data_IF_021298893722
#
_entry.id   IF_021298893722
#
_cell.length_a   1.000
_cell.length_b   1.000
_cell.length_c   1.000
_cell.angle_alpha   90.00
_cell.angle_beta   90.00
_cell.angle_gamma   90.00
#
_symmetry.space_group_name_H-M   'P 1'
#
loop_
_entity.id
_entity.type
_entity.pdbx_description
1 polymer ?
#
# COMPACT_ATOMS: atom_id res chain seq x y z
N UNK A 1 24.59 30.81 -3.72
CA UNK A 1 23.64 30.03 -2.83
C UNK A 1 23.68 28.70 -2.73
N UNK A 2 24.50 27.67 -2.62
CA UNK A 2 24.56 26.31 -2.71
C UNK A 2 24.81 26.00 -1.05
N UNK A 3 24.27 24.25 -0.38
CA UNK A 3 24.52 24.04 0.72
C UNK A 3 24.18 22.35 0.41
N UNK A 4 25.17 21.52 1.43
CA UNK A 4 24.85 20.54 1.62
C UNK A 4 23.40 19.83 1.89
N UNK A 5 23.21 18.69 1.51
CA UNK A 5 22.16 18.24 2.19
C UNK A 5 22.59 16.92 3.18
N UNK A 6 22.76 16.57 4.30
CA UNK A 6 22.88 15.74 5.46
C UNK A 6 21.80 14.90 6.28
N UNK A 7 21.47 14.16 5.80
CA UNK A 7 21.27 13.27 6.96
C UNK A 7 21.85 12.34 8.06
N UNK A 8 21.52 12.33 9.03
CA UNK A 8 22.10 11.38 10.22
C UNK A 8 23.38 11.68 10.27
N UNK A 9 23.81 12.53 10.03
CA UNK A 9 25.33 13.19 10.30
C UNK A 9 26.08 12.59 8.68
N UNK A 10 25.73 12.01 7.71
CA UNK A 10 26.25 12.03 6.70
C UNK A 10 25.70 12.89 5.41
N UNK A 11 26.93 13.63 4.50
CA UNK A 11 26.21 14.09 3.36
C UNK A 11 25.93 13.21 2.52
N UNK A 12 24.40 13.64 2.01
CA UNK A 12 23.69 12.22 0.44
C UNK A 12 24.29 12.96 -0.02
N UNK A 13 23.95 15.02 -0.36
CA UNK A 13 24.18 15.23 -1.47
C UNK A 13 25.47 16.51 -0.87
N UNK A 14 25.96 16.73 -2.03
CA UNK A 14 27.20 17.71 -1.76
C UNK A 14 26.93 19.23 -2.60
N UNK A 15 27.19 20.32 -2.46
CA UNK A 15 27.30 21.92 -2.95
C UNK A 15 25.92 21.38 -3.82
N UNK A 16 24.76 21.49 -3.36
CA UNK A 16 23.82 21.87 -4.18
C UNK A 16 23.02 23.38 -4.52
N UNK A 17 22.92 23.45 -5.45
CA UNK A 17 22.10 25.07 -5.59
C UNK A 17 20.99 25.40 -5.05
N UNK A 18 20.40 26.39 -4.19
CA UNK A 18 19.26 26.51 -3.62
C UNK A 18 18.31 26.58 -4.44
N UNK A 19 18.19 27.04 -5.72
CA UNK A 19 16.99 26.24 -6.99
C UNK A 19 16.92 25.39 -7.64
N UNK A 20 17.78 24.08 -7.18
CA UNK A 20 17.30 22.77 -7.32
C UNK A 20 16.83 22.22 -6.15
N UNK A 21 17.54 22.99 -4.62
CA UNK A 21 17.02 22.38 -3.33
C UNK A 21 15.34 22.41 -3.52
N UNK A 22 14.71 23.52 -4.17
CA UNK A 22 13.56 23.75 -4.25
C UNK A 22 12.95 22.61 -4.98
N UNK A 23 13.51 22.55 -6.11
CA UNK A 23 12.99 21.34 -7.22
C UNK A 23 12.81 20.31 -6.22
N UNK A 24 13.64 19.59 -5.77
CA UNK A 24 13.93 18.38 -5.48
C UNK A 24 12.94 18.06 -4.01
N UNK A 25 12.31 19.48 -3.23
CA UNK A 25 11.53 19.67 -2.33
C UNK A 25 9.95 19.23 -2.91
N UNK A 26 9.63 19.90 -4.28
CA UNK A 26 8.72 19.23 -5.02
C UNK A 26 8.79 17.94 -5.47
N UNK A 27 10.03 17.32 -5.75
CA UNK A 27 9.91 16.30 -6.24
C UNK A 27 9.60 15.39 -5.26
N UNK A 28 10.30 15.51 -3.86
CA UNK A 28 9.81 14.76 -2.80
C UNK A 28 8.17 14.61 -2.34
N UNK A 29 7.63 16.00 -2.56
CA UNK A 29 6.69 15.47 -2.09
C UNK A 29 5.68 14.95 -3.23
N UNK A 30 5.58 14.94 -4.42
CA UNK A 30 5.19 14.50 -5.38
C UNK A 30 5.32 12.73 -4.98
N UNK A 31 6.45 12.47 -4.84
CA UNK A 31 7.18 11.26 -4.67
C UNK A 31 6.28 10.68 -3.04
N UNK A 32 5.87 11.36 -2.34
CA UNK A 32 5.36 10.95 -1.45
C UNK A 32 3.88 10.50 -1.18
N UNK A 33 3.26 12.16 -2.05
CA UNK A 33 2.06 11.49 -2.68
C UNK A 33 1.75 10.66 -3.16
N UNK A 34 2.49 9.91 -4.39
CA UNK A 34 2.26 8.99 -5.29
C UNK A 34 2.81 7.40 -4.29
N UNK A 35 3.64 7.17 -3.64
CA UNK A 35 3.54 6.14 -2.86
C UNK A 35 2.61 6.07 -1.61
N UNK A 36 2.28 7.58 -0.97
CA UNK A 36 0.15 7.14 -0.20
C UNK A 36 -0.44 6.79 -1.08
N UNK A 37 -0.30 7.01 -2.04
CA UNK A 37 -1.82 6.12 -2.99
C UNK A 37 -1.45 4.21 -3.35
N UNK A 38 0.25 3.89 -3.68
CA UNK A 38 0.22 2.56 -3.80
C UNK A 38 -1.00 1.40 -2.90
N UNK A 39 -1.31 0.45 -3.27
CA UNK A 39 -2.10 -0.40 -2.78
C UNK A 39 -1.52 -1.19 -1.93
N UNK A 40 -1.58 -1.22 -0.55
CA UNK A 40 -1.06 -2.20 0.31
C UNK A 40 -1.96 -3.73 0.24
N UNK A 41 -1.25 -4.71 1.10
CA UNK A 41 -2.06 -5.91 1.47
C UNK A 41 -3.05 -5.94 2.10
N UNK A 42 -4.03 -6.36 2.02
CA UNK A 42 -4.96 -6.84 2.87
C UNK A 42 -4.53 -7.05 3.93
N UNK A 43 -5.04 -6.40 5.05
CA UNK A 43 -4.87 -6.93 6.30
C UNK A 43 -5.18 -8.46 7.12
N UNK A 44 -6.36 -8.59 6.33
CA UNK A 44 -7.44 -9.61 6.82
C UNK A 44 -6.94 -11.18 6.44
N UNK A 45 -5.85 -10.68 5.34
CA UNK A 45 -5.39 -12.39 5.04
C UNK A 45 -3.74 -12.52 5.28
N UNK A 46 -3.31 -13.97 5.35
CA UNK A 46 -1.70 -13.96 5.34
C UNK A 46 -1.37 -14.26 3.93
N UNK A 47 0.03 -13.47 3.86
CA UNK A 47 0.45 -12.91 2.48
C UNK A 47 1.75 -13.33 2.76
N UNK A 48 2.10 -14.54 1.50
CA UNK A 48 3.02 -15.00 1.47
C UNK A 48 4.17 -14.24 -0.04
N UNK A 49 5.35 -13.80 0.20
CA UNK A 49 5.91 -13.42 -1.19
C UNK A 49 6.29 -14.84 -1.91
N UNK A 50 5.48 -14.95 -3.34
CA UNK A 50 6.08 -16.05 -4.01
C UNK A 50 7.07 -16.18 -5.31
N UNK A 51 8.46 -16.87 -4.84
CA UNK A 51 9.38 -15.94 -5.61
C UNK A 51 9.67 -16.32 -7.11
N UNK A 52 8.48 -17.39 -7.57
CA UNK A 52 8.59 -17.16 -9.30
C UNK A 52 7.44 -16.50 -9.65
N UNK A 53 6.52 -16.21 -8.90
CA UNK A 53 5.63 -15.10 -9.64
C UNK A 53 5.89 -13.82 -9.44
N UNK A 54 6.97 -12.97 -8.41
CA UNK A 54 7.12 -12.15 -7.83
C UNK A 54 6.20 -11.52 -6.81
N UNK A 55 4.19 -12.07 -6.62
CA UNK A 55 3.23 -11.85 -6.33
C UNK A 55 3.30 -12.19 -4.95
N UNK A 56 2.51 -12.05 -3.92
CA UNK A 56 1.90 -12.24 -2.72
C UNK A 56 1.18 -13.34 -3.17
N UNK A 57 1.11 -14.82 -2.31
CA UNK A 57 0.39 -15.22 -1.84
C UNK A 57 -0.42 -15.78 -0.73
N UNK A 58 -1.73 -16.24 -0.75
CA UNK A 58 -2.18 -16.70 0.88
C UNK A 58 -1.87 -17.74 0.60
N UNK A 59 -1.96 -18.65 2.10
CA UNK A 59 -2.29 -19.78 2.02
C UNK A 59 -3.43 -20.48 1.42
N UNK A 60 -4.15 -21.42 0.83
CA UNK A 60 -5.34 -22.44 0.62
C UNK A 60 -6.23 -22.35 1.38
N UNK A 61 -7.29 -21.65 1.23
CA UNK A 61 -8.43 -21.17 2.38
C UNK A 61 -9.10 -22.72 1.43
N UNK A 62 -9.73 -23.90 2.44
CA UNK A 62 -10.19 -24.61 1.80
C UNK A 62 -12.01 -24.86 2.02
N UNK A 63 -12.55 -24.75 1.27
CA UNK A 63 -14.40 -24.74 2.09
C UNK A 63 -14.87 -26.14 1.08
N UNK A 64 -15.88 -26.81 1.33
CA UNK A 64 -16.33 -27.81 1.14
C UNK A 64 -18.10 -27.24 0.68
N UNK A 65 -18.60 -28.29 -0.02
CA UNK A 65 -20.13 -27.64 -0.54
C UNK A 65 -20.91 -29.24 -0.36
N UNK A 66 -21.83 -28.95 0.06
CA UNK A 66 -22.83 -30.25 0.56
C UNK A 66 -23.77 -30.20 -0.56
N UNK A 67 -24.43 -31.25 -0.69
CA UNK A 67 -25.81 -31.23 -1.73
C UNK A 67 -26.35 -32.27 -1.11
N UNK A 68 -27.83 -31.46 -0.92
CA UNK A 68 -29.20 -32.74 0.03
C UNK A 68 -29.45 -34.08 -1.02
N UNK A 69 -29.09 -35.14 -0.26
CA UNK A 69 -29.44 -36.24 -0.65
C UNK A 69 -31.28 -37.02 -0.05
N UNK A 70 -31.99 -37.31 -0.59
CA UNK A 70 -32.88 -37.71 -0.36
C UNK A 70 -33.18 -38.94 0.02
N UNK A 71 -32.61 -39.71 1.55
CA UNK A 71 -33.11 -41.73 1.17
C UNK A 71 -33.55 -42.26 2.18
N UNK A 72 -34.81 -43.03 1.50
CA UNK A 72 -35.11 -43.59 2.47
C UNK A 72 -35.18 -44.68 3.82
N UNK A 73 -35.30 -44.24 4.54
CA UNK A 73 -34.66 -44.96 5.96
C UNK A 73 -36.45 -46.09 5.81
N UNK A 74 -35.67 -47.38 6.51
CA UNK A 74 -37.19 -48.09 6.78
C UNK A 74 -37.36 -48.19 8.59
N UNK A 75 -38.15 -47.08 8.92
CA UNK A 75 -38.47 -47.62 10.05
C UNK A 75 -39.02 -48.78 10.94
N UNK A 76 -39.68 -49.88 9.78
CA UNK A 76 -40.04 -50.72 10.44
C UNK A 76 -40.32 -51.39 9.04
N UNK A 77 -39.32 -53.15 9.07
CA UNK A 77 -39.17 -53.82 8.21
C UNK A 77 -40.82 -54.44 7.70
N UNK A 78 -40.60 -54.74 6.51
CA UNK A 78 -42.06 -55.54 6.36
C UNK A 78 -42.14 -56.88 6.47
N UNK A 79 -43.46 -57.13 7.38
CA UNK A 79 -43.58 -58.13 7.86
C UNK A 79 -44.76 -58.67 6.83
N UNK A 80 -45.36 -60.50 7.16
CA UNK A 80 -45.85 -61.20 6.30
C UNK A 80 -47.15 -60.64 5.72
N UNK A 81 -47.77 -59.59 6.58
CA UNK A 81 -49.30 -59.27 6.47
C UNK A 81 -49.19 -57.76 6.62
N UNK A 82 -47.75 -57.03 6.68
CA UNK A 82 -48.02 -55.29 6.44
C UNK A 82 -46.51 -54.88 5.67
N UNK A 83 -46.89 -53.91 4.56
CA UNK A 83 -45.70 -53.50 3.99
C UNK A 83 -44.78 -52.69 4.91
N UNK A 84 -43.22 -52.26 4.60
CA UNK A 84 -42.45 -51.52 5.35
C UNK A 84 -42.69 -50.27 5.40
N UNK A 85 -42.59 -49.57 6.74
CA UNK A 85 -43.06 -48.23 7.00
C UNK A 85 -41.57 -47.67 6.52
N UNK A 86 -41.78 -46.51 5.57
CA UNK A 86 -40.33 -45.92 5.00
C UNK A 86 -40.80 -43.87 5.36
N UNK A 87 -39.79 -43.81 5.37
CA UNK A 87 -39.85 -42.27 5.49
C UNK A 87 -38.89 -41.54 4.49
N UNK A 88 -39.07 -40.58 4.06
CA UNK A 88 -37.46 -39.93 3.40
C UNK A 88 -37.20 -38.99 4.68
N UNK A 89 -35.88 -39.15 4.76
CA UNK A 89 -35.12 -38.04 5.53
C UNK A 89 -34.09 -37.61 4.31
N UNK A 90 -33.81 -36.51 4.37
CA UNK A 90 -32.70 -35.56 3.69
C UNK A 90 -30.98 -35.60 4.47
N UNK A 91 -30.54 -35.89 3.79
CA UNK A 91 -29.19 -35.86 4.27
C UNK A 91 -28.42 -34.79 3.78
N UNK A 92 -26.60 -34.24 4.38
CA UNK A 92 -26.65 -33.30 3.59
C UNK A 92 -25.31 -34.69 3.53
N UNK A 93 -24.61 -34.50 2.09
CA UNK A 93 -23.27 -35.27 1.63
C UNK A 93 -22.56 -34.32 1.64
N UNK A 94 -21.25 -34.63 1.45
CA UNK A 94 -20.40 -33.24 0.85
C UNK A 94 -19.86 -33.80 -0.11
N UNK A 95 -19.91 -32.93 -1.45
CA UNK A 95 -19.60 -33.64 -2.90
C UNK A 95 -18.63 -33.02 -3.16
N UNK A 96 -17.52 -32.54 -2.26
CA UNK A 96 -15.87 -31.83 -2.46
C UNK A 96 -15.72 -30.92 -2.17
N UNK A 97 -14.37 -30.52 -1.92
CA UNK A 97 -13.74 -29.76 -1.47
C UNK A 97 -12.89 -28.87 -2.70
N UNK A 98 -13.48 -27.30 -2.10
CA UNK A 98 -12.72 -25.83 -3.13
C UNK A 98 -11.30 -25.76 -2.39
N UNK A 99 -10.10 -25.02 -3.27
CA UNK A 99 -8.70 -24.61 -2.44
C UNK A 99 -9.27 -23.23 -3.18
N UNK A 100 -9.41 -22.16 -2.24
CA UNK A 100 -9.05 -20.89 -2.62
C UNK A 100 -7.66 -20.60 -2.34
N UNK A 101 -6.72 -19.64 -3.56
CA UNK A 101 -5.93 -18.90 -2.92
C UNK A 101 -5.72 -17.77 -3.86
N UNK A 102 -5.81 -16.50 -2.45
CA UNK A 102 -5.61 -15.14 -3.30
C UNK A 102 -4.36 -14.71 -3.84
N UNK A 103 -4.03 -13.89 -4.85
CA UNK A 103 -2.67 -13.57 -5.60
C UNK A 103 -3.01 -11.82 -5.36
N UNK A 104 -1.86 -11.07 -4.72
CA UNK A 104 -1.68 -9.51 -4.64
C UNK A 104 -0.34 -9.15 -4.95
N UNK A 105 -0.32 -7.74 -6.15
CA UNK A 105 0.75 -7.29 -6.07
C UNK A 105 0.87 -5.81 -5.29
N UNK A 106 0.10 -5.74 -4.21
CA UNK A 106 -0.11 -4.83 -3.41
C UNK A 106 1.44 -4.67 -2.22
N UNK A 107 1.96 -3.62 -2.07
CA UNK A 107 3.20 -3.46 -1.08
C UNK A 107 2.83 -3.48 0.62
N UNK A 108 3.53 -4.54 1.32
CA UNK A 108 3.00 -4.99 2.92
C UNK A 108 3.32 -3.17 3.26
N UNK A 109 2.17 -2.54 4.35
CA UNK A 109 1.97 -1.46 4.82
C UNK A 109 3.44 -1.44 5.46
N UNK A 110 3.91 -2.01 6.77
CA UNK A 110 5.43 -1.63 7.14
C UNK A 110 6.37 -1.22 6.03
N UNK A 111 6.20 -1.75 4.93
CA UNK A 111 7.21 -1.36 3.92
C UNK A 111 6.97 -0.13 3.26
N UNK A 112 5.77 0.30 3.17
CA UNK A 112 5.14 1.03 2.78
C UNK A 112 5.43 2.65 3.38
N UNK A 113 5.26 2.45 5.16
CA UNK A 113 5.21 3.42 6.14
C UNK A 113 7.12 3.32 6.15
N UNK A 114 8.13 2.36 5.92
CA UNK A 114 9.49 2.85 6.06
C UNK A 114 9.83 3.68 4.84
N UNK A 115 9.70 3.60 3.86
CA UNK A 115 9.51 4.40 2.69
C UNK A 115 8.95 5.90 2.79
N UNK A 116 7.91 5.95 3.58
CA UNK A 116 7.56 7.14 3.73
C UNK A 116 8.13 8.16 4.80
N UNK A 117 8.72 7.36 6.05
CA UNK A 117 9.52 7.66 6.79
C UNK A 117 10.90 8.29 5.95
N UNK A 118 11.40 7.58 5.12
CA UNK A 118 12.91 8.19 4.53
C UNK A 118 12.07 9.04 3.69
N UNK A 119 11.43 8.97 3.18
CA UNK A 119 10.87 10.48 2.59
C UNK A 119 11.14 11.83 3.63
N UNK A 120 10.36 11.62 4.41
CA UNK A 120 9.89 12.42 5.35
C UNK A 120 11.30 12.88 5.66
N UNK A 121 12.11 12.36 6.19
CA UNK A 121 13.81 12.53 6.09
C UNK A 121 14.40 13.59 5.98
N UNK A 122 14.54 13.01 4.44
CA UNK A 122 14.99 13.87 3.33
C UNK A 122 14.34 14.73 2.97
N UNK A 123 13.41 14.86 2.80
CA UNK A 123 12.34 16.16 2.92
C UNK A 123 12.58 17.59 4.03
N UNK A 124 13.05 16.96 4.91
CA UNK A 124 13.63 18.10 6.31
C UNK A 124 14.61 18.23 6.07
N UNK A 125 15.43 17.23 5.71
CA UNK A 125 17.14 17.77 5.27
C UNK A 125 16.89 18.74 4.09
N UNK A 126 16.40 18.35 3.11
CA UNK A 126 16.64 18.92 1.81
C UNK A 126 16.15 20.42 2.30
N UNK A 127 15.21 21.20 3.14
CA UNK A 127 14.44 22.45 3.48
C UNK A 127 15.52 22.88 4.37
N UNK A 128 16.44 21.93 5.31
CA UNK A 128 17.12 22.69 6.10
C UNK A 128 18.44 23.23 5.21
N UNK A 129 18.88 22.62 4.13
CA UNK A 129 19.89 22.96 3.32
C UNK A 129 19.37 24.08 2.74
N UNK A 130 18.07 23.89 2.04
CA UNK A 130 17.78 24.96 1.38
C UNK A 130 17.71 26.72 2.55
N UNK A 131 17.49 26.20 3.23
CA UNK A 131 17.39 27.64 4.37
C UNK A 131 19.35 28.22 4.13
N UNK A 132 20.07 27.01 4.37
CA UNK A 132 21.01 27.06 4.65
C UNK A 132 21.70 28.45 3.64
N UNK A 133 21.03 27.72 2.22
CA UNK A 133 22.00 28.06 0.94
C UNK A 133 21.08 29.64 0.58
N UNK A 134 20.19 29.64 1.37
CA UNK A 134 19.40 31.19 1.35
C UNK A 134 20.02 32.18 2.02
N UNK A 135 20.66 31.46 3.41
CA UNK A 135 21.55 32.13 4.26
C UNK A 135 22.44 32.98 3.82
N UNK A 136 23.10 32.70 2.86
CA UNK A 136 24.23 33.49 2.14
C UNK A 136 23.58 35.03 2.16
N UNK A 137 24.29 35.83 3.01
CA UNK A 137 23.98 37.52 2.78
C UNK A 137 23.98 38.00 1.56
N UNK A 138 22.87 38.09 1.13
CA UNK A 138 22.77 38.68 -0.67
C UNK A 138 22.59 40.48 -0.26
N UNK A 139 23.62 41.01 -0.78
CA UNK A 139 23.14 42.65 -1.09
C UNK A 139 21.52 42.65 -1.05
N UNK A 140 21.39 43.99 0.25
CA UNK A 140 19.73 44.48 -0.17
C UNK A 140 19.50 45.55 -1.56
N UNK A 141 19.28 44.87 -2.36
CA UNK A 141 18.68 45.61 -3.44
C UNK A 141 17.02 46.19 -3.07
N UNK A 142 17.28 47.63 -2.76
CA UNK A 142 15.77 48.48 -3.13
C UNK A 142 14.99 48.08 -4.38
N UNK A 143 14.56 47.12 -4.75
CA UNK A 143 14.07 47.15 -6.26
C UNK A 143 12.61 47.83 -6.54
N UNK A 144 11.99 47.90 -5.21
CA UNK A 144 11.09 48.42 -5.09
C UNK A 144 9.97 49.84 -5.96
N UNK A 145 11.01 50.81 -6.05
CA UNK A 145 11.11 51.49 -7.20
C UNK A 145 11.12 51.09 -8.18
N UNK A 146 11.74 50.42 -9.14
CA UNK A 146 11.33 49.86 -10.55
C UNK A 146 10.56 48.95 -11.24
N UNK A 147 9.73 48.45 -9.78
CA UNK A 147 9.10 47.40 -10.06
C UNK A 147 7.79 48.40 -10.23
N UNK A 148 7.61 48.98 -9.01
CA UNK A 148 6.31 50.06 -9.33
C UNK A 148 6.61 50.95 -10.42
N UNK A 149 7.48 51.27 -10.80
CA UNK A 149 7.45 52.41 -11.76
C UNK A 149 7.46 51.39 -13.26
N UNK A 150 7.79 50.59 -13.25
CA UNK A 150 7.14 49.68 -14.22
C UNK A 150 5.19 49.20 -14.08
N UNK A 151 5.14 49.01 -13.34
CA UNK A 151 3.73 48.18 -12.96
C UNK A 151 2.72 49.66 -12.66
N UNK A 152 3.04 50.55 -12.64
CA UNK A 152 2.17 51.84 -12.28
C UNK A 152 2.20 52.63 -13.48
N UNK A 153 3.12 53.07 -14.17
CA UNK A 153 3.63 53.49 -15.32
C UNK A 153 3.97 55.48 -15.11
N UNK A 154 4.67 55.27 -13.76
CA UNK A 154 5.13 56.75 -13.54
C UNK A 154 6.26 56.38 -13.64
#
# INVERSE_FOLDING_TARGET
AKADVVIDGKTLLADVPATYLLFLEKQLSDLHTFITKMSELDPGEDWDLDQSSGLFKTPPTQTHRTKKVQRPIVLYDATEHHPAQTQLITDDVVVGYWNTVKYSGGIPATRKQAILERIDKLSNAVKFAREQANATETEKRQLGKEVLDYLLGT
#
